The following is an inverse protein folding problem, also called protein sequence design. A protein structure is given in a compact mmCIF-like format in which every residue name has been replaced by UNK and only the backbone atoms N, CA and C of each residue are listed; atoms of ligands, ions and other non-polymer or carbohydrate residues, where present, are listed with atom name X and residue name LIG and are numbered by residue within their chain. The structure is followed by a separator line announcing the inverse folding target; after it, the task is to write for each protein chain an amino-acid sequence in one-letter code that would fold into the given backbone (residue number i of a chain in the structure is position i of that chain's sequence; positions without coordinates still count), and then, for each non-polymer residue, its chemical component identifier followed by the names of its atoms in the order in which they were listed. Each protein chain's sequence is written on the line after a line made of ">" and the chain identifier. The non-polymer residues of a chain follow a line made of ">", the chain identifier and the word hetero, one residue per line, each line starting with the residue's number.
data_IF_450150355821
#
_entry.id   IF_450150355821
#
_cell.length_a   1.000
_cell.length_b   1.000
_cell.length_c   1.000
_cell.angle_alpha   90.00
_cell.angle_beta   90.00
_cell.angle_gamma   90.00
#
_symmetry.space_group_name_H-M   'P 1'
#
loop_
_entity.id
_entity.type
_entity.pdbx_description
1 polymer ?
#
# COMPACT_ATOMS: atom_id res chain seq x y z
N UNK A 1 -37.34 -35.41 13.31
CA UNK A 1 -37.03 -34.05 12.79
C UNK A 1 -35.48 -33.43 13.40
N UNK A 2 -34.25 -33.33 12.91
CA UNK A 2 -33.03 -33.30 13.69
C UNK A 2 -32.58 -31.90 13.77
N UNK A 3 -33.02 -30.92 14.42
CA UNK A 3 -31.75 -30.20 14.35
C UNK A 3 -30.56 -30.28 14.05
N UNK A 4 -30.01 -28.74 13.28
CA UNK A 4 -28.81 -28.68 12.68
C UNK A 4 -27.90 -28.52 13.90
N UNK A 5 -26.96 -29.26 13.92
CA UNK A 5 -25.68 -28.92 15.24
C UNK A 5 -24.38 -28.04 14.64
N UNK A 6 -24.80 -27.01 15.23
CA UNK A 6 -23.23 -26.00 14.86
C UNK A 6 -21.90 -26.35 15.43
N UNK A 7 -20.71 -26.80 14.36
CA UNK A 7 -19.52 -26.72 15.40
C UNK A 7 -19.16 -25.74 16.49
N UNK A 8 -18.76 -26.09 17.43
CA UNK A 8 -18.21 -24.65 18.61
C UNK A 8 -16.87 -24.42 17.94
N UNK A 9 -16.42 -23.48 17.85
CA UNK A 9 -15.21 -23.27 17.73
C UNK A 9 -14.34 -23.73 18.45
N UNK A 10 -13.63 -24.82 17.96
CA UNK A 10 -12.25 -24.87 18.62
C UNK A 10 -11.30 -23.61 19.23
N UNK A 11 -10.92 -23.75 20.05
CA UNK A 11 -9.99 -22.98 20.53
C UNK A 11 -8.62 -23.02 19.94
N UNK A 12 -8.10 -22.38 19.00
CA UNK A 12 -6.61 -22.90 18.10
C UNK A 12 -5.64 -23.21 19.14
N UNK A 13 -4.76 -24.35 19.12
CA UNK A 13 -4.50 -24.83 19.70
C UNK A 13 -3.12 -24.56 20.42
N UNK A 14 -2.65 -22.69 19.77
CA UNK A 14 -2.09 -21.54 20.55
C UNK A 14 -2.25 -21.48 21.87
N UNK A 15 -3.94 -21.30 21.53
CA UNK A 15 -4.31 -19.92 22.73
C UNK A 15 -4.52 -20.91 24.11
N UNK A 16 -4.48 -22.48 23.88
CA UNK A 16 -4.20 -23.12 25.09
C UNK A 16 -3.22 -23.56 25.40
N UNK A 17 -1.84 -23.33 24.11
CA UNK A 17 -0.65 -23.59 24.91
C UNK A 17 0.17 -21.90 25.54
N UNK A 18 -0.84 -20.79 24.78
CA UNK A 18 0.25 -19.46 25.62
C UNK A 18 -0.67 -19.00 26.74
N UNK A 19 -1.83 -20.17 27.19
CA UNK A 19 -2.81 -19.87 28.24
C UNK A 19 -1.87 -20.98 29.75
N UNK A 20 -1.42 -21.94 28.87
CA UNK A 20 -0.70 -23.00 29.88
C UNK A 20 0.71 -22.09 30.14
N UNK A 21 1.19 -21.41 29.37
CA UNK A 21 2.49 -20.61 29.31
C UNK A 21 2.55 -19.62 30.11
N UNK A 22 1.28 -18.92 30.02
CA UNK A 22 0.97 -17.91 31.15
C UNK A 22 1.07 -18.41 33.14
N UNK A 23 0.23 -19.71 32.92
CA UNK A 23 0.20 -20.38 34.21
C UNK A 23 1.55 -20.51 35.06
N UNK A 24 2.73 -20.81 34.19
CA UNK A 24 3.76 -21.44 35.00
C UNK A 24 5.18 -20.25 34.95
N UNK A 25 4.36 -19.09 34.76
CA UNK A 25 5.94 -18.45 34.96
C UNK A 25 4.88 -16.81 36.30
N UNK A 26 6.04 -17.15 37.64
CA UNK A 26 5.59 -15.98 38.64
C UNK A 26 5.83 -14.59 37.87
N UNK A 27 5.37 -13.59 38.34
CA UNK A 27 5.24 -11.92 37.86
C UNK A 27 7.00 -11.72 37.78
N UNK A 28 7.92 -12.43 38.27
CA UNK A 28 9.30 -11.92 38.81
C UNK A 28 9.90 -12.52 37.20
N UNK A 29 9.38 -13.08 37.05
CA UNK A 29 10.23 -13.83 34.92
C UNK A 29 9.20 -13.02 34.02
N UNK A 30 9.23 -11.84 33.58
CA UNK A 30 8.58 -11.33 32.61
C UNK A 30 8.99 -11.49 31.09
N UNK A 31 10.33 -11.14 30.91
CA UNK A 31 11.14 -10.76 30.23
C UNK A 31 11.39 -12.30 29.81
N UNK A 32 11.56 -13.43 30.47
CA UNK A 32 11.70 -14.57 30.03
C UNK A 32 10.71 -15.34 29.48
N UNK A 33 9.44 -14.85 29.98
CA UNK A 33 7.98 -15.07 29.44
C UNK A 33 7.99 -14.73 27.76
N UNK A 34 8.14 -13.31 27.45
CA UNK A 34 8.07 -12.94 26.20
C UNK A 34 9.03 -13.35 25.44
N UNK A 35 10.08 -14.02 25.69
CA UNK A 35 11.17 -14.67 24.89
C UNK A 35 10.38 -16.26 24.98
N UNK A 36 9.81 -16.89 25.80
CA UNK A 36 9.30 -17.55 25.44
C UNK A 36 7.92 -17.99 24.42
N UNK A 37 7.09 -17.01 24.74
CA UNK A 37 6.23 -16.49 24.25
C UNK A 37 6.99 -16.09 22.80
N UNK A 38 7.65 -15.52 22.47
CA UNK A 38 8.18 -15.20 20.97
C UNK A 38 8.76 -16.60 20.23
N UNK A 39 9.23 -17.50 21.11
CA UNK A 39 10.19 -18.45 20.54
C UNK A 39 8.44 -19.39 20.26
N UNK A 40 7.50 -19.80 21.15
CA UNK A 40 6.06 -20.10 21.08
C UNK A 40 5.59 -19.76 19.23
N UNK A 41 5.46 -18.52 19.23
CA UNK A 41 5.16 -17.83 18.34
C UNK A 41 5.78 -17.72 17.24
N UNK A 42 7.45 -18.33 16.77
CA UNK A 42 7.93 -18.20 15.97
C UNK A 42 7.93 -19.89 15.25
N UNK A 43 7.89 -20.79 16.57
CA UNK A 43 7.93 -21.92 16.21
C UNK A 43 6.48 -22.73 15.78
N UNK A 44 5.70 -22.08 16.35
CA UNK A 44 3.71 -21.89 15.58
C UNK A 44 3.54 -20.98 14.98
N UNK A 45 4.73 -20.13 14.24
CA UNK A 45 4.46 -19.16 13.20
C UNK A 45 5.46 -20.12 11.87
N UNK A 46 5.85 -21.00 12.06
CA UNK A 46 6.38 -21.90 10.77
C UNK A 46 4.99 -23.17 11.37
N UNK A 47 4.34 -23.41 12.13
CA UNK A 47 2.97 -24.06 11.70
C UNK A 47 2.08 -23.12 11.38
N UNK A 48 2.05 -21.58 11.82
CA UNK A 48 0.93 -21.14 11.24
C UNK A 48 0.82 -20.37 9.89
N UNK A 49 2.42 -20.43 9.50
CA UNK A 49 2.67 -20.91 8.01
C UNK A 49 2.18 -21.60 7.92
N UNK A 50 2.33 -22.81 7.82
CA UNK A 50 1.64 -24.35 7.60
C UNK A 50 0.31 -24.43 7.60
N UNK A 51 -0.22 -24.02 8.85
CA UNK A 51 -1.84 -24.56 8.73
C UNK A 51 -2.62 -23.01 8.62
N UNK A 52 -2.29 -21.93 8.44
CA UNK A 52 -3.15 -20.68 7.77
C UNK A 52 -2.73 -20.61 6.14
N UNK A 53 -1.66 -21.20 5.81
CA UNK A 53 -1.49 -21.96 4.57
C UNK A 53 -2.43 -22.95 4.19
N UNK A 54 -2.67 -23.93 4.74
CA UNK A 54 -3.60 -25.05 4.82
C UNK A 54 -5.38 -24.59 5.41
N UNK A 55 -5.81 -23.24 6.23
CA UNK A 55 -6.91 -23.52 6.55
C UNK A 55 -7.12 -22.19 4.90
N UNK A 56 -6.69 -21.51 4.42
CA UNK A 56 -6.14 -20.73 3.40
C UNK A 56 -7.09 -22.07 1.84
N UNK A 57 -6.33 -22.99 2.48
CA UNK A 57 -6.83 -24.23 1.22
C UNK A 57 -7.78 -24.54 0.88
N UNK A 58 -8.63 -23.96 1.30
CA UNK A 58 -10.18 -24.20 1.62
C UNK A 58 -11.05 -23.44 0.81
N UNK A 59 -10.03 -22.24 0.30
CA UNK A 59 -11.50 -21.54 -0.65
C UNK A 59 -11.86 -22.40 -1.99
N UNK A 60 -13.05 -22.22 -1.86
CA UNK A 60 -13.99 -23.48 -3.26
C UNK A 60 -14.21 -22.41 -4.31
N UNK A 61 -13.34 -21.48 -4.36
CA UNK A 61 -13.39 -20.62 -5.76
C UNK A 61 -11.61 -20.42 -6.06
N UNK A 62 -10.95 -20.83 -7.03
CA UNK A 62 -9.58 -20.78 -7.21
C UNK A 62 -9.37 -19.65 -7.54
N UNK A 63 -8.22 -18.49 -7.26
CA UNK A 63 -8.15 -17.43 -7.62
C UNK A 63 -6.94 -18.38 -8.60
N UNK A 64 -6.64 -17.33 -10.07
CA UNK A 64 -5.75 -17.51 -11.26
C UNK A 64 -4.48 -17.52 -10.73
N UNK A 65 -3.71 -17.49 -9.55
CA UNK A 65 -2.58 -16.91 -9.37
C UNK A 65 -2.60 -17.41 -7.51
N UNK A 66 -1.28 -17.01 -7.57
CA UNK A 66 -0.86 -17.34 -5.60
C UNK A 66 -1.77 -16.37 -4.98
N UNK A 67 -2.86 -16.43 -3.88
CA UNK A 67 -2.68 -15.32 -2.81
C UNK A 67 -1.86 -14.60 -1.86
N UNK A 68 -0.74 -15.21 -2.49
CA UNK A 68 0.29 -14.23 -1.70
C UNK A 68 1.49 -14.02 -2.38
N UNK A 69 1.57 -13.15 -2.83
CA UNK A 69 2.51 -12.35 -4.09
C UNK A 69 3.11 -11.55 -3.62
N UNK A 70 4.75 -11.70 -3.93
CA UNK A 70 6.31 -10.56 -3.16
C UNK A 70 6.70 -10.49 -4.64
N UNK A 71 7.44 -9.07 -4.04
CA UNK A 71 8.82 -8.77 -5.62
C UNK A 71 9.28 -9.89 -5.84
N UNK A 72 9.24 -10.35 -7.13
CA UNK A 72 10.27 -11.08 -7.64
C UNK A 72 11.58 -10.93 -7.39
N UNK A 73 12.77 -11.97 -7.02
CA UNK A 73 14.16 -11.59 -6.99
C UNK A 73 14.82 -11.28 -8.01
N UNK A 74 14.24 -11.79 -9.26
CA UNK A 74 15.17 -11.91 -11.01
C UNK A 74 14.78 -10.38 -11.12
N UNK A 75 13.40 -9.39 -10.45
CA UNK A 75 12.69 -8.34 -11.21
C UNK A 75 12.94 -7.19 -10.51
N UNK A 76 13.62 -7.22 -8.93
CA UNK A 76 14.30 -6.28 -8.09
C UNK A 76 15.21 -5.58 -8.48
N UNK A 77 16.18 -5.62 -9.21
CA UNK A 77 16.89 -4.85 -9.90
C UNK A 77 16.71 -3.61 -10.99
N UNK A 78 15.84 -4.45 -11.36
CA UNK A 78 15.36 -3.51 -12.57
C UNK A 78 14.20 -2.31 -11.74
N UNK A 79 13.48 -2.70 -11.10
CA UNK A 79 12.66 -1.91 -9.96
C UNK A 79 13.48 -0.66 -8.98
N UNK A 80 15.02 -1.21 -8.80
CA UNK A 80 15.67 -0.35 -8.51
C UNK A 80 16.10 0.83 -8.90
N UNK A 81 16.34 0.00 -10.27
CA UNK A 81 16.88 1.29 -11.30
C UNK A 81 15.61 2.43 -11.83
N UNK A 82 14.76 1.62 -11.89
CA UNK A 82 13.43 2.88 -12.32
C UNK A 82 12.81 3.60 -11.19
N UNK A 83 13.18 2.77 -9.83
CA UNK A 83 12.75 4.18 -8.67
C UNK A 83 14.18 4.83 -8.70
N UNK A 84 15.22 4.59 -8.84
CA UNK A 84 16.59 5.61 -8.70
C UNK A 84 16.53 6.72 -9.61
N UNK A 85 16.31 6.49 -10.98
CA UNK A 85 15.96 7.09 -12.05
C UNK A 85 14.44 8.17 -11.30
N UNK A 86 14.00 7.83 -10.74
CA UNK A 86 12.28 9.35 -10.24
C UNK A 86 12.99 9.61 -8.48
N UNK A 87 14.59 10.00 -8.76
CA UNK A 87 14.83 9.77 -7.35
C UNK A 87 14.94 11.47 -7.45
N UNK A 88 14.25 12.41 -6.83
CA UNK A 88 13.74 13.91 -6.69
C UNK A 88 15.63 14.08 -6.33
N UNK A 89 15.37 15.17 -7.15
CA UNK A 89 16.81 16.15 -6.82
C UNK A 89 16.02 17.57 -5.42
N UNK A 90 16.92 17.59 -4.48
CA UNK A 90 16.91 18.60 -3.63
C UNK A 90 16.60 20.22 -4.01
N UNK A 91 17.11 20.27 -5.24
CA UNK A 91 16.96 21.98 -5.59
C UNK A 91 15.43 22.56 -5.24
N UNK A 92 14.72 21.85 -5.50
CA UNK A 92 13.37 22.50 -5.14
C UNK A 92 12.80 22.91 -4.18
N UNK A 93 13.44 21.86 -3.02
CA UNK A 93 13.26 21.95 -1.02
C UNK A 93 14.38 23.37 -1.08
N UNK A 94 15.32 23.33 -1.79
CA UNK A 94 16.95 24.26 -1.18
C UNK A 94 16.13 25.35 -1.75
N UNK A 95 16.23 25.70 -2.97
CA UNK A 95 15.80 26.88 -3.41
C UNK A 95 14.31 27.48 -2.26
N UNK A 96 12.81 26.88 -2.44
CA UNK A 96 12.13 27.09 -1.56
C UNK A 96 12.21 27.33 -0.35
N UNK A 97 12.89 26.95 0.45
CA UNK A 97 13.27 27.28 1.94
C UNK A 97 14.36 28.56 1.90
N UNK A 98 15.58 29.01 0.83
CA UNK A 98 16.06 30.33 0.89
C UNK A 98 15.23 31.39 0.47
N UNK A 99 14.65 30.95 -0.42
CA UNK A 99 13.58 32.32 -1.55
C UNK A 99 12.34 32.61 -0.16
N UNK A 100 11.84 31.55 0.53
CA UNK A 100 11.24 31.92 1.83
C UNK A 100 11.95 32.38 3.02
N UNK A 101 13.06 31.81 3.27
CA UNK A 101 14.19 32.90 4.23
C UNK A 101 14.32 34.30 3.76
N UNK A 102 14.57 34.79 2.66
CA UNK A 102 14.77 36.17 2.55
C UNK A 102 13.63 37.27 1.98
N UNK A 103 12.63 36.47 1.60
CA UNK A 103 11.75 37.23 1.68
C UNK A 103 10.25 37.29 3.12
N UNK A 104 10.58 36.69 3.93
CA UNK A 104 10.21 37.07 5.36
C UNK A 104 10.30 37.80 6.34
N UNK A 105 11.78 38.03 5.89
CA UNK A 105 11.85 39.62 6.90
C UNK A 105 11.28 40.78 6.27
N UNK A 106 11.42 40.53 4.74
CA UNK A 106 10.71 41.85 4.27
C UNK A 106 9.07 41.47 4.06
N UNK A 107 8.35 40.90 4.06
CA UNK A 107 7.23 41.00 4.44
C UNK A 107 6.97 41.64 5.38
N UNK A 108 7.60 42.10 6.79
CA UNK A 108 7.36 42.22 7.94
C UNK A 108 7.71 43.77 8.37
N UNK A 109 8.74 44.21 7.58
CA UNK A 109 9.32 45.49 7.83
C UNK A 109 8.10 46.74 7.28
N UNK A 110 7.69 47.52 8.03
CA UNK A 110 6.37 48.33 7.71
C UNK A 110 7.13 49.37 6.78
N UNK A 111 8.67 49.61 6.93
CA UNK A 111 9.62 50.60 6.27
C UNK A 111 9.92 50.53 4.80
N UNK A 112 9.17 49.46 4.12
CA UNK A 112 9.72 49.18 2.91
C UNK A 112 8.25 49.64 2.03
N UNK A 113 9.12 50.27 0.63
CA UNK A 113 8.32 51.26 -0.47
C UNK A 113 7.35 49.12 -0.75
N UNK A 114 5.84 50.05 -1.67
CA UNK A 114 5.24 48.89 -1.61
C UNK A 114 5.27 48.13 -2.82
N UNK A 115 6.34 48.82 -3.73
CA UNK A 115 7.47 47.87 -4.43
C UNK A 115 8.22 46.54 -4.37
N UNK A 116 8.83 47.13 -3.21
CA UNK A 116 9.70 45.92 -2.62
C UNK A 116 8.82 44.68 -1.69
N UNK A 117 7.86 45.36 -1.10
CA UNK A 117 7.02 44.10 -0.63
C UNK A 117 5.86 43.59 -1.60
N UNK A 118 5.65 44.38 -2.88
CA UNK A 118 4.99 43.16 -4.04
C UNK A 118 5.82 42.43 -4.52
N UNK A 119 7.37 42.82 -4.83
CA UNK A 119 8.89 41.99 -4.80
C UNK A 119 8.98 40.66 -4.10
N UNK A 120 8.85 41.13 -2.61
CA UNK A 120 9.01 39.90 -1.40
C UNK A 120 7.99 38.59 -1.35
N UNK A 121 6.72 39.24 -1.42
CA UNK A 121 5.34 38.28 -1.66
C UNK A 121 5.36 37.33 -2.78
N UNK A 122 5.81 38.16 -4.17
CA UNK A 122 6.00 37.46 -5.24
C UNK A 122 6.63 36.32 -5.47
N UNK A 123 7.96 36.63 -4.60
CA UNK A 123 9.22 35.51 -4.33
C UNK A 123 8.92 34.10 -3.19
N UNK A 124 8.14 35.11 -2.38
CA UNK A 124 7.54 34.00 -1.13
C UNK A 124 6.74 32.96 -1.95
N UNK A 125 5.68 33.16 -2.50
CA UNK A 125 4.64 32.64 -3.18
C UNK A 125 5.49 31.40 -4.28
N UNK A 126 6.47 31.77 -4.62
CA UNK A 126 7.27 31.08 -5.85
C UNK A 126 8.25 30.00 -4.97
N UNK A 127 8.38 30.44 -3.87
CA UNK A 127 9.27 29.73 -3.09
C UNK A 127 8.73 28.57 -1.87
N UNK A 128 7.29 29.08 -1.71
CA UNK A 128 6.77 28.06 -1.18
C UNK A 128 5.80 26.92 -2.42
N UNK A 129 5.66 27.32 -3.69
CA UNK A 129 5.51 26.53 -4.40
C UNK A 129 6.79 25.24 -4.88
N UNK A 130 7.88 25.73 -5.03
CA UNK A 130 8.93 25.15 -5.66
C UNK A 130 8.69 23.93 -3.98
N UNK A 131 8.76 24.56 -3.11
CA UNK A 131 8.95 24.07 -1.39
C UNK A 131 7.79 22.50 -1.51
N UNK A 132 6.34 23.04 -1.81
CA UNK A 132 5.42 22.16 -1.98
C UNK A 132 5.92 21.41 -3.01
N UNK A 133 6.16 21.29 -4.16
CA UNK A 133 6.69 20.95 -5.18
C UNK A 133 8.10 19.32 -4.80
N UNK A 134 8.57 20.33 -4.81
CA UNK A 134 9.75 19.15 -3.64
C UNK A 134 9.44 18.19 -2.74
N UNK A 135 8.43 18.67 -1.51
CA UNK A 135 8.17 17.56 -0.47
C UNK A 135 7.22 16.42 -1.30
N UNK A 136 6.57 16.83 -2.16
CA UNK A 136 5.05 15.76 -2.76
C UNK A 136 6.40 14.71 -3.72
N UNK A 137 7.32 15.34 -4.24
CA UNK A 137 8.16 14.36 -5.31
C UNK A 137 8.89 13.26 -4.16
N UNK A 138 9.31 13.83 -2.53
CA UNK A 138 9.71 13.23 -1.56
C UNK A 138 9.36 12.50 -1.42
N UNK A 139 8.08 12.69 -0.87
CA UNK A 139 7.19 12.04 -0.26
C UNK A 139 6.90 10.48 -1.40
N UNK A 140 6.31 10.72 -2.91
CA UNK A 140 5.87 9.97 -3.71
C UNK A 140 7.32 8.90 -3.73
N UNK A 141 8.83 9.45 -3.65
CA UNK A 141 9.98 8.63 -3.69
C UNK A 141 9.75 7.61 -3.00
N UNK A 142 9.70 7.87 -1.56
CA UNK A 142 9.35 7.57 0.06
C UNK A 142 8.63 6.10 -0.22
N UNK A 143 7.25 6.65 -0.98
CA UNK A 143 6.00 5.43 -0.91
C UNK A 143 6.61 4.50 -2.02
N UNK A 144 7.84 4.77 -3.31
CA UNK A 144 8.26 4.40 -4.34
C UNK A 144 9.24 3.24 -3.59
N UNK A 145 10.26 3.84 -2.74
CA UNK A 145 10.92 2.91 -2.22
C UNK A 145 10.85 1.69 -0.76
N UNK A 146 9.13 2.28 -0.65
CA UNK A 146 8.57 1.43 0.16
C UNK A 146 7.79 0.09 -0.64
N UNK A 147 7.72 -0.08 -1.55
CA UNK A 147 7.41 -1.34 -2.52
C UNK A 147 8.16 -1.86 -2.44
N UNK A 148 9.74 -2.15 -2.34
CA UNK A 148 10.30 -3.44 -2.39
C UNK A 148 10.26 -4.17 -1.68
N UNK A 149 9.92 -3.84 -0.25
CA UNK A 149 9.09 -4.67 0.95
C UNK A 149 7.64 -5.44 0.82
N UNK A 150 7.12 -5.10 -0.57
CA UNK A 150 6.02 -5.28 -0.60
C UNK A 150 5.35 -6.57 -0.70
N UNK A 151 4.48 -7.26 0.03
CA UNK A 151 3.89 -8.47 0.24
C UNK A 151 2.62 -7.96 -0.25
N UNK A 152 1.84 -8.51 -1.38
CA UNK A 152 0.09 -8.27 -1.25
C UNK A 152 -0.09 -10.00 -0.79
N UNK A 153 -1.43 -9.30 0.01
CA UNK A 153 -2.20 -10.87 0.28
C UNK A 153 -3.30 -10.83 -0.68
N UNK A 154 -3.79 -11.47 -1.42
CA UNK A 154 -5.09 -11.28 -2.58
C UNK A 154 -5.63 -12.53 -2.38
N UNK A 155 -7.43 -12.44 -1.25
CA UNK A 155 -8.37 -12.48 -1.39
C UNK A 155 -9.11 -12.51 -2.67
N UNK A 156 -10.59 -13.58 -2.33
CA UNK A 156 -11.52 -13.22 -3.40
C UNK A 156 -12.48 -11.57 -3.37
N UNK A 157 -11.78 -11.08 -2.35
CA UNK A 157 -12.60 -9.76 -2.44
C UNK A 157 -12.16 -8.21 -2.25
N UNK A 158 -10.90 -8.79 -2.06
CA UNK A 158 -9.72 -7.58 -1.17
C UNK A 158 -8.50 -8.00 -2.08
N UNK A 159 -7.39 -6.85 -2.12
CA UNK A 159 -6.32 -6.98 -2.52
C UNK A 159 -5.74 -6.33 -0.91
N UNK A 160 -4.55 -6.84 0.13
CA UNK A 160 -4.10 -6.34 0.72
C UNK A 160 -2.75 -6.04 0.85
N UNK A 161 -1.85 -4.86 1.06
CA UNK A 161 -0.64 -4.78 0.60
C UNK A 161 -0.13 -4.52 2.27
N UNK A 162 0.91 -5.40 2.68
CA UNK A 162 1.52 -5.00 4.38
C UNK A 162 3.34 -5.13 4.39
N UNK A 163 3.41 -3.64 4.62
CA UNK A 163 4.38 -3.50 4.73
C UNK A 163 5.50 -3.60 5.96
N UNK A 164 6.75 -3.68 5.71
CA UNK A 164 7.73 -4.16 6.53
C UNK A 164 7.44 -3.14 8.60
N UNK A 165 6.64 -2.26 8.14
CA UNK A 165 6.17 -1.04 9.75
C UNK A 165 4.96 -1.06 9.59
N UNK A 166 3.97 -1.92 10.05
CA UNK A 166 2.74 -2.24 10.44
C UNK A 166 1.54 -1.43 9.40
N UNK A 167 1.70 -0.75 8.26
CA UNK A 167 0.90 -0.22 7.38
C UNK A 167 0.46 -1.21 6.31
N UNK A 168 -0.93 -1.83 6.94
CA UNK A 168 -1.78 -2.38 6.11
C UNK A 168 -2.59 -1.48 5.41
N UNK A 169 -2.31 -1.40 3.65
CA UNK A 169 -3.80 -0.79 2.92
C UNK A 169 -4.44 -2.27 2.29
N UNK A 170 -5.92 -2.19 2.65
CA UNK A 170 -6.73 -2.85 1.86
C UNK A 170 -7.65 -2.60 1.12
N UNK A 171 -8.07 -2.68 -0.22
CA UNK A 171 -8.76 -2.35 -1.31
C UNK A 171 -9.69 -3.71 -1.35
N UNK A 172 -10.70 -3.24 -1.16
CA UNK A 172 -11.82 -4.09 -2.05
C UNK A 172 -11.93 -4.39 -3.66
N UNK A 173 -11.83 -5.75 -4.31
CA UNK A 173 -12.61 -5.21 -5.38
C UNK A 173 -13.30 -4.46 -5.77
N UNK A 174 -14.89 -4.48 -5.04
CA UNK A 174 -16.10 -3.93 -5.54
C UNK A 174 -15.86 -2.54 -5.77
N UNK A 175 -15.36 -2.02 -4.57
CA UNK A 175 -14.38 -0.25 -4.92
C UNK A 175 -13.71 0.33 -5.78
N UNK A 176 -12.54 -0.71 -6.51
CA UNK A 176 -11.77 -0.19 -7.44
C UNK A 176 -12.88 0.45 -8.75
N UNK A 177 -12.30 1.85 -8.88
CA UNK A 177 -13.09 2.65 -10.34
C UNK A 177 -11.67 1.68 -10.94
N UNK A 178 -10.76 2.45 -11.07
CA UNK A 178 -9.80 2.65 -12.01
C UNK A 178 -8.50 1.89 -12.03
N UNK A 179 -7.93 1.31 -12.68
CA UNK A 179 -6.74 0.55 -13.24
C UNK A 179 -6.48 1.09 -13.81
N UNK A 180 -4.71 1.93 -13.73
CA UNK A 180 -3.78 2.51 -14.52
C UNK A 180 -2.38 1.72 -14.73
N UNK A 181 -1.43 1.82 -15.62
CA UNK A 181 -0.71 1.45 -16.08
C UNK A 181 0.85 2.77 -15.84
N UNK A 182 1.67 2.28 -14.69
CA UNK A 182 2.41 3.45 -14.74
C UNK A 182 4.05 2.67 -14.61
N UNK A 183 4.98 3.77 -14.94
CA UNK A 183 6.36 3.01 -15.14
C UNK A 183 6.60 2.09 -13.86
N UNK A 184 6.14 2.29 -12.72
CA UNK A 184 6.76 1.68 -11.89
C UNK A 184 5.91 0.09 -11.42
N UNK A 185 4.71 0.26 -12.06
CA UNK A 185 3.80 -0.84 -11.55
C UNK A 185 2.23 -0.48 -12.07
N UNK A 186 1.56 -0.73 -11.34
CA UNK A 186 -0.17 -0.70 -11.48
C UNK A 186 -0.88 0.36 -10.44
N UNK A 187 -1.48 1.47 -10.84
CA UNK A 187 -2.18 2.19 -9.59
C UNK A 187 -3.72 2.01 -9.63
N UNK A 188 -3.93 1.34 -8.63
CA UNK A 188 -5.47 1.19 -8.08
C UNK A 188 -6.22 2.35 -7.54
N UNK A 189 -7.58 2.69 -8.32
CA UNK A 189 -7.99 4.41 -7.71
C UNK A 189 -9.28 3.60 -7.67
N UNK A 190 -10.19 4.09 -6.42
CA UNK A 190 -11.34 3.77 -5.71
C UNK A 190 -11.86 5.28 -5.98
N UNK A 191 -13.13 5.07 -6.03
CA UNK A 191 -14.16 6.46 -5.68
C UNK A 191 -13.73 6.56 -4.25
N UNK A 192 -14.08 8.16 -3.54
CA UNK A 192 -14.17 8.77 -2.61
C UNK A 192 -15.56 9.05 -2.62
N UNK A 193 -16.67 9.45 -1.39
CA UNK A 193 -17.74 9.63 -0.83
C UNK A 193 -17.57 10.95 -2.10
N UNK A 194 -17.07 12.05 -2.78
CA UNK A 194 -17.35 12.75 -3.47
C UNK A 194 -16.97 12.85 -4.89
N UNK A 195 -17.49 10.97 -5.08
CA UNK A 195 -17.27 10.57 -6.36
C UNK A 195 -16.08 10.77 -7.18
N UNK A 196 -14.74 11.65 -6.50
CA UNK A 196 -13.83 11.33 -7.20
C UNK A 196 -12.85 10.57 -6.78
N UNK A 197 -12.07 10.25 -8.04
CA UNK A 197 -11.03 9.33 -8.26
C UNK A 197 -10.07 10.03 -7.22
N UNK A 198 -9.60 8.64 -5.92
CA UNK A 198 -8.45 8.66 -5.62
C UNK A 198 -7.06 7.33 -5.48
N UNK A 199 -6.18 7.78 -5.46
CA UNK A 199 -5.01 6.59 -5.47
C UNK A 199 -5.35 5.75 -4.36
N UNK A 200 -6.09 4.30 -4.19
CA UNK A 200 -6.40 3.52 -3.05
C UNK A 200 -4.50 2.59 -2.57
N UNK A 201 -3.90 2.45 -4.16
CA UNK A 201 -3.12 1.31 -3.58
C UNK A 201 -2.36 1.18 -5.07
N UNK A 202 -0.50 1.11 -4.82
CA UNK A 202 0.39 1.04 -6.48
C UNK A 202 1.33 -0.57 -5.46
N UNK A 203 1.17 -1.53 -6.91
CA UNK A 203 1.49 -2.38 -7.14
C UNK A 203 2.59 -2.73 -7.70
N UNK A 204 3.69 -2.83 -7.99
CA UNK A 204 5.17 -2.77 -8.20
C UNK A 204 4.94 -3.60 -9.30
N UNK A 205 5.12 -3.21 -10.35
CA UNK A 205 5.33 -4.52 -11.43
C UNK A 205 6.19 -5.60 -11.59
N UNK A 206 7.03 -5.76 -10.76
CA UNK A 206 7.99 -6.41 -9.92
C UNK A 206 7.58 -7.84 -9.39
N UNK A 207 6.76 -7.39 -8.84
CA UNK A 207 5.45 -8.61 -8.15
C UNK A 207 5.57 -9.84 -9.04
N UNK A 208 5.65 -10.95 -8.12
CA UNK A 208 5.43 -12.30 -8.99
C UNK A 208 3.97 -12.69 -9.58
N UNK A 209 3.87 -12.99 -10.51
CA UNK A 209 2.44 -13.27 -11.06
C UNK A 209 1.75 -11.60 -11.73
N UNK A 210 2.49 -10.67 -12.07
CA UNK A 210 2.09 -9.51 -12.10
C UNK A 210 1.17 -9.67 -13.32
N UNK A 211 1.61 -10.15 -14.34
CA UNK A 211 0.16 -10.14 -15.42
C UNK A 211 -0.70 -10.85 -15.44
N UNK A 212 -0.78 -12.10 -14.92
CA UNK A 212 -2.27 -12.58 -13.92
C UNK A 212 -2.83 -11.18 -13.29
N UNK A 213 -2.15 -10.97 -11.96
CA UNK A 213 -2.62 -10.14 -11.45
C UNK A 213 -3.47 -9.06 -12.29
N UNK A 214 -2.66 -8.30 -12.87
CA UNK A 214 -3.11 -6.92 -13.56
C UNK A 214 -4.42 -7.68 -14.47
N UNK A 215 -4.82 -8.76 -15.01
CA UNK A 215 -5.20 -9.30 -15.92
C UNK A 215 -7.06 -9.81 -15.43
N UNK A 216 -6.31 -9.98 -13.80
CA UNK A 216 -7.73 -10.19 -13.09
C UNK A 216 -7.91 -8.55 -12.79
N UNK A 217 -7.31 -7.92 -12.24
CA UNK A 217 -8.14 -6.88 -11.50
C UNK A 217 -8.33 -5.78 -12.65
N UNK A 218 -8.04 -5.63 -13.97
CA UNK A 218 -8.84 -5.34 -15.40
C UNK A 218 -10.09 -5.94 -15.69
N UNK A 219 -10.16 -7.28 -14.83
CA UNK A 219 -11.78 -7.75 -15.01
C UNK A 219 -12.74 -7.54 -13.88
N UNK A 220 -11.94 -7.15 -12.92
CA UNK A 220 -12.95 -6.73 -11.93
C UNK A 220 -13.19 -5.35 -12.10
N UNK A 221 -12.43 -4.40 -12.85
CA UNK A 221 -12.72 -2.70 -13.02
C UNK A 221 -14.11 -2.97 -14.22
N UNK A 222 -13.78 -3.87 -15.19
CA UNK A 222 -15.03 -4.44 -15.79
C UNK A 222 -16.23 -4.85 -15.02
N UNK A 223 -16.20 -5.42 -14.41
CA UNK A 223 -17.52 -6.06 -13.77
C UNK A 223 -18.08 -4.96 -12.82
N UNK A 224 -17.23 -4.18 -12.36
CA UNK A 224 -17.89 -2.83 -11.26
C UNK A 224 -17.96 -1.72 -11.94
N UNK A 225 -17.76 -1.88 -13.43
CA UNK A 225 -18.11 -0.61 -14.53
C UNK A 225 -19.80 -1.10 -15.28
N UNK A 226 -19.84 -2.60 -14.82
CA UNK A 226 -20.87 -2.77 -15.39
C UNK A 226 -20.61 -3.23 -17.40
N UNK A 227 -19.54 -3.47 -17.68
CA UNK A 227 -19.11 -3.05 -19.29
C UNK A 227 -20.04 -4.39 -20.09
N UNK A 228 -20.79 -3.57 -20.42
CA UNK A 228 -21.70 -4.69 -21.42
C UNK A 228 -21.16 -4.59 -22.75
N UNK A 229 -20.35 -6.03 -22.58
CA UNK A 229 -19.86 -6.35 -24.33
C UNK A 229 -21.15 -6.55 -25.30
N UNK A 230 -22.02 -6.75 -25.09
CA UNK A 230 -23.41 -6.65 -25.53
C UNK A 230 -24.26 -5.43 -26.24
N UNK A 231 -23.96 -4.30 -25.90
CA UNK A 231 -23.89 -2.72 -26.15
C UNK A 231 -22.83 -2.76 -27.93
N UNK A 232 -21.98 -2.79 -27.96
CA UNK A 232 -20.99 -2.54 -28.85
C UNK A 232 -20.76 -3.75 -30.19
N UNK A 233 -21.80 -4.08 -30.85
CA UNK A 233 -22.43 -4.46 -32.32
C UNK A 233 -21.96 -2.86 -33.24
N UNK A 234 -21.34 -3.06 -33.77
CA UNK A 234 -20.96 -2.03 -34.76
C UNK A 234 -19.98 -0.81 -33.98
N UNK A 235 -19.02 -0.63 -34.38
CA UNK A 235 -17.60 -0.31 -34.87
C UNK A 235 -16.56 -0.72 -34.81
N UNK A 236 -16.65 -2.09 -35.32
CA UNK A 236 -14.69 -2.34 -36.00
C UNK A 236 -15.07 -2.19 -36.98
N UNK A 237 -14.33 -0.90 -37.17
CA UNK A 237 -13.34 -0.32 -37.97
C UNK A 237 -12.34 -0.59 -38.46
N UNK A 238 -11.92 -1.36 -39.63
CA UNK A 238 -10.78 -2.23 -39.85
C UNK A 238 -9.47 -1.14 -40.10
#
# INVERSE_FOLDING_TARGET
>A
MNKPIYPTPTKSNIDQKSAALWQNYPKEHEEEFWIHYERLLNAAGAQYEAANIQQVRQNTEKLPFASVLRVAPKKRPKLQEVIEQQKPGYFPVVMGVLGSLVALPLLFDAQLALLLFVGAAFVFIVSVGMLLYGINNFKQYGELKDLFGAVLEVNNASITRTHARNNTKVVHFKDISTVSNETYGLVIKVKNQNNQETKAMMIPFAIEQFEQLKAFLYQQVRKNNKFRPDLQGLNVIR
#
